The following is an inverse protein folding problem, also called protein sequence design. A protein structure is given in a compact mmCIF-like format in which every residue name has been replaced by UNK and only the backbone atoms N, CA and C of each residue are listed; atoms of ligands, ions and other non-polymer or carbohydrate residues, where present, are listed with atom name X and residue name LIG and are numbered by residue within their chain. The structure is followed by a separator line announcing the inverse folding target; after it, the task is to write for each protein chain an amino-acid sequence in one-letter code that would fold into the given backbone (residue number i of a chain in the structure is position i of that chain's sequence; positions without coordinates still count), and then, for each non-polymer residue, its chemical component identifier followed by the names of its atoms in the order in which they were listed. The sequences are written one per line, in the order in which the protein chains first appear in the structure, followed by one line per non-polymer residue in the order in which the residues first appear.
data_IF_258252073181
#
_entry.id   IF_258252073181
#
_cell.length_a   1.000
_cell.length_b   1.000
_cell.length_c   1.000
_cell.angle_alpha   90.00
_cell.angle_beta   90.00
_cell.angle_gamma   90.00
#
_symmetry.space_group_name_H-M   'P 1'
#
loop_
_entity.id
_entity.type
_entity.pdbx_description
1 polymer ?
#
# COMPACT_ATOMS: atom_id res chain seq x y z
N UNK A 1 -30.15 1.50 3.85
CA UNK A 1 -29.95 0.67 5.19
C UNK A 1 -28.81 -0.34 4.38
N UNK A 2 -28.88 -0.96 3.41
CA UNK A 2 -27.79 -1.94 2.65
C UNK A 2 -26.72 -1.44 2.48
N UNK A 3 -26.23 0.04 2.25
CA UNK A 3 -24.86 0.37 1.55
C UNK A 3 -23.77 0.81 3.24
N UNK A 4 -24.20 0.87 4.42
CA UNK A 4 -23.56 1.12 5.21
C UNK A 4 -23.15 -0.66 5.92
N UNK A 5 -24.29 -1.67 6.22
CA UNK A 5 -23.52 -3.05 6.64
C UNK A 5 -22.84 -3.40 5.35
N UNK A 6 -22.84 -3.31 4.34
CA UNK A 6 -22.16 -3.97 3.13
C UNK A 6 -20.68 -3.88 3.38
N UNK A 7 -20.44 -2.00 3.67
CA UNK A 7 -19.12 -1.29 3.56
C UNK A 7 -17.90 -2.32 5.20
N UNK A 8 -19.24 -2.24 5.80
CA UNK A 8 -18.49 -2.83 7.27
C UNK A 8 -18.44 -4.51 7.07
N UNK A 9 -19.15 -5.59 6.45
CA UNK A 9 -18.70 -6.79 6.04
C UNK A 9 -17.83 -6.55 4.89
N UNK A 10 -17.38 -5.66 4.16
CA UNK A 10 -16.30 -5.68 3.29
C UNK A 10 -15.07 -5.21 4.17
N UNK A 11 -15.15 -4.43 5.57
CA UNK A 11 -13.90 -4.00 6.12
C UNK A 11 -14.07 -5.17 7.08
N UNK A 12 -14.47 -6.25 7.49
CA UNK A 12 -14.24 -7.35 8.41
C UNK A 12 -14.09 -8.38 7.33
N UNK A 13 -14.58 -8.36 6.21
CA UNK A 13 -14.07 -9.80 5.60
C UNK A 13 -12.62 -9.22 4.45
N UNK A 14 -12.33 -8.25 4.35
CA UNK A 14 -10.97 -7.79 3.21
C UNK A 14 -10.24 -7.35 4.50
N UNK A 15 -10.46 -7.36 5.82
CA UNK A 15 -9.31 -6.35 6.69
C UNK A 15 -9.00 -7.22 7.91
N UNK A 16 -10.28 -7.25 8.68
CA UNK A 16 -10.07 -7.59 9.74
C UNK A 16 -9.66 -9.55 9.91
N UNK A 17 -10.33 -9.74 9.05
CA UNK A 17 -10.17 -11.69 8.76
C UNK A 17 -9.08 -11.65 8.51
N UNK A 18 -9.13 -11.99 7.46
CA UNK A 18 -7.43 -11.82 6.58
C UNK A 18 -6.36 -11.58 8.21
N UNK A 19 -6.61 -10.36 8.49
CA UNK A 19 -5.22 -9.96 9.75
C UNK A 19 -5.14 -10.83 10.60
N UNK A 20 -6.47 -10.94 11.00
CA UNK A 20 -6.02 -11.88 12.27
C UNK A 20 -5.78 -13.40 12.13
N UNK A 21 -6.28 -14.19 10.31
CA UNK A 21 -5.25 -15.28 10.07
C UNK A 21 -3.96 -14.94 9.35
N UNK A 22 -3.56 -13.57 9.26
CA UNK A 22 -2.33 -13.34 9.06
C UNK A 22 -1.22 -13.89 10.43
N UNK A 23 -2.02 -13.01 11.69
CA UNK A 23 -1.22 -13.21 12.38
C UNK A 23 -1.32 -14.20 13.22
N UNK A 24 -2.43 -15.28 12.95
CA UNK A 24 -1.63 -17.03 13.49
C UNK A 24 -0.99 -17.61 12.52
N UNK A 25 -0.45 -17.42 11.25
CA UNK A 25 0.25 -17.22 10.05
C UNK A 25 2.21 -17.70 10.91
N UNK A 26 1.92 -16.38 10.63
CA UNK A 26 3.23 -15.25 11.41
C UNK A 26 3.47 -16.08 12.86
N UNK A 27 2.99 -16.82 13.65
CA UNK A 27 2.56 -17.37 15.13
C UNK A 27 2.88 -19.13 14.15
N UNK A 28 3.07 -19.35 13.45
CA UNK A 28 3.27 -20.74 12.86
C UNK A 28 4.52 -21.44 12.81
N UNK A 29 4.98 -22.57 12.89
CA UNK A 29 6.35 -22.86 12.78
C UNK A 29 6.63 -22.93 11.13
N UNK A 30 4.91 -23.52 10.21
CA UNK A 30 5.38 -23.24 8.81
C UNK A 30 5.53 -21.93 8.01
N UNK A 31 6.19 -21.91 6.86
CA UNK A 31 5.98 -20.82 6.04
C UNK A 31 5.20 -21.01 4.87
N UNK A 32 4.59 -21.86 4.69
CA UNK A 32 3.84 -21.90 3.49
C UNK A 32 2.32 -20.98 3.49
N UNK A 33 1.99 -20.53 4.90
CA UNK A 33 0.17 -19.83 5.40
C UNK A 33 1.07 -18.41 5.14
N UNK A 34 2.12 -18.10 5.58
CA UNK A 34 3.09 -16.90 4.90
C UNK A 34 2.92 -16.19 3.98
N UNK A 35 2.95 -17.14 3.10
CA UNK A 35 3.22 -16.62 1.28
C UNK A 35 1.90 -16.78 1.04
N UNK A 36 0.65 -17.01 1.35
CA UNK A 36 -0.90 -17.05 1.02
C UNK A 36 -1.02 -15.75 2.04
N UNK A 37 -0.62 -15.64 2.67
CA UNK A 37 -1.19 -14.24 3.16
C UNK A 37 -0.40 -12.62 2.31
N UNK A 38 0.86 -13.28 2.20
CA UNK A 38 1.87 -12.02 1.81
C UNK A 38 0.61 -11.75 0.14
N UNK A 39 0.64 -12.95 -0.20
CA UNK A 39 0.23 -12.89 -1.23
C UNK A 39 -1.06 -12.00 -1.84
N UNK A 40 -2.15 -12.24 -1.02
CA UNK A 40 -3.52 -11.93 -0.31
C UNK A 40 -3.35 -10.41 -0.15
N UNK A 41 -2.25 -9.94 0.57
CA UNK A 41 -2.15 -8.46 0.48
C UNK A 41 -1.91 -7.71 -0.57
N UNK A 42 -0.82 -8.18 -0.63
CA UNK A 42 -0.27 -7.71 -2.58
C UNK A 42 -1.01 -7.40 -3.35
N UNK A 43 -2.10 -8.47 -3.47
CA UNK A 43 -3.36 -8.43 -4.67
C UNK A 43 -4.53 -7.35 -4.12
N UNK A 44 -4.46 -7.67 -2.57
CA UNK A 44 -5.48 -6.44 -2.13
C UNK A 44 -4.94 -4.84 -2.10
N UNK A 45 -3.83 -4.81 -2.07
CA UNK A 45 -3.10 -3.47 -1.79
C UNK A 45 -3.50 -3.19 -3.55
N UNK A 46 -3.10 -3.94 -4.50
CA UNK A 46 -2.90 -3.04 -5.87
C UNK A 46 -4.40 -2.86 -6.68
N UNK A 47 -5.54 -4.08 -6.33
CA UNK A 47 -6.75 -3.49 -6.26
C UNK A 47 -7.68 -1.66 -5.70
N UNK A 48 -7.16 -2.34 -4.24
CA UNK A 48 -6.85 -0.83 -3.52
C UNK A 48 -6.83 0.66 -4.25
N UNK A 49 -5.60 0.18 -4.86
CA UNK A 49 -5.19 1.39 -5.88
C UNK A 49 -6.17 1.81 -7.02
N UNK A 50 -5.87 0.60 -8.00
CA UNK A 50 -7.37 1.19 -9.05
C UNK A 50 -8.72 1.55 -8.66
N UNK A 51 -9.09 1.04 -7.09
CA UNK A 51 -10.54 1.00 -6.87
C UNK A 51 -10.30 2.53 -6.35
N UNK A 52 -8.90 2.99 -5.71
CA UNK A 52 -9.28 4.86 -5.65
C UNK A 52 -8.96 5.45 -7.03
N UNK A 53 -8.44 5.25 -7.85
CA UNK A 53 -8.52 6.32 -9.33
C UNK A 53 -9.80 5.46 -9.69
N UNK A 54 -10.76 4.59 -9.79
CA UNK A 54 -11.45 4.65 -10.48
C UNK A 54 -12.93 4.77 -9.47
N UNK A 55 -12.61 5.46 -8.80
CA UNK A 55 -13.68 6.14 -7.67
C UNK A 55 -14.97 6.78 -7.96
N UNK A 56 -14.63 7.66 -8.61
CA UNK A 56 -16.05 8.29 -9.50
C UNK A 56 -16.65 6.96 -10.11
N UNK A 57 -15.92 6.58 -11.16
CA UNK A 57 -16.43 5.39 -12.12
C UNK A 57 -17.44 4.58 -11.26
N UNK A 58 -17.18 3.66 -10.00
CA UNK A 58 -17.20 3.01 -9.23
C UNK A 58 -18.52 3.27 -8.54
N UNK A 59 -18.50 4.59 -8.09
CA UNK A 59 -19.90 5.08 -7.87
C UNK A 59 -21.36 4.88 -8.71
N UNK A 60 -21.13 4.70 -9.81
CA UNK A 60 -21.93 4.68 -10.68
C UNK A 60 -22.76 3.09 -10.66
N UNK A 61 -21.94 1.99 -9.98
CA UNK A 61 -22.32 0.88 -10.31
C UNK A 61 -23.05 0.52 -9.12
N UNK A 62 -23.97 -0.12 -9.78
CA UNK A 62 -24.96 -0.69 -8.17
C UNK A 62 -24.43 -1.95 -8.03
N UNK A 63 -24.88 -2.32 -6.52
CA UNK A 63 -24.26 -3.05 -5.67
C UNK A 63 -22.79 -3.67 -5.62
N UNK A 64 -21.30 -2.83 -5.99
CA UNK A 64 -20.36 -2.99 -5.81
C UNK A 64 -19.36 -3.49 -4.70
N UNK A 65 -20.38 -2.90 -3.73
CA UNK A 65 -19.84 -3.21 -2.36
C UNK A 65 -19.83 -5.04 -1.99
N UNK A 66 -21.25 -5.84 -2.42
CA UNK A 66 -21.63 -7.28 -2.46
C UNK A 66 -20.62 -7.87 -3.82
N UNK A 67 -20.17 -7.26 -4.88
CA UNK A 67 -19.56 -7.90 -6.00
C UNK A 67 -18.35 -7.95 -5.22
N UNK A 68 -17.77 -6.66 -4.35
CA UNK A 68 -16.16 -6.60 -3.90
C UNK A 68 -16.53 -7.36 -2.93
N UNK A 69 -17.25 -7.57 -1.77
CA UNK A 69 -17.46 -8.75 -0.95
C UNK A 69 -17.07 -10.50 -1.08
N UNK A 70 -17.91 -10.52 -2.17
CA UNK A 70 -17.64 -11.86 -3.24
C UNK A 70 -16.21 -12.10 -3.35
N UNK A 71 -15.47 -11.08 -4.08
CA UNK A 71 -14.87 -10.83 -4.29
C UNK A 71 -13.39 -11.23 -3.77
N UNK A 72 -13.58 -10.45 -2.36
CA UNK A 72 -12.72 -10.48 -1.73
C UNK A 72 -12.73 -11.97 -0.50
N UNK A 73 -13.94 -12.14 -0.12
CA UNK A 73 -14.16 -13.87 -0.42
C UNK A 73 -13.53 -15.06 -1.01
N UNK A 74 -13.45 -14.89 -2.52
CA UNK A 74 -12.41 -15.23 -3.11
C UNK A 74 -10.93 -15.67 -3.52
N UNK A 75 -10.61 -14.28 -2.81
CA UNK A 75 -9.18 -13.63 -2.90
C UNK A 75 -8.78 -15.00 -1.45
N UNK A 76 -9.25 -14.74 -0.19
CA UNK A 76 -8.51 -15.38 0.63
C UNK A 76 -8.91 -17.15 1.21
N UNK A 77 -10.27 -17.07 0.16
CA UNK A 77 -10.43 -18.99 0.45
C UNK A 77 -9.33 -19.78 -0.15
N UNK A 78 -8.88 -20.46 0.76
CA UNK A 78 -8.15 -21.57 0.16
C UNK A 78 -8.22 -22.46 -0.87
N UNK A 79 -9.45 -22.99 -0.74
CA UNK A 79 -10.03 -23.97 -1.93
C UNK A 79 -9.80 -23.01 -3.31
N UNK A 80 -9.78 -22.20 -3.50
CA UNK A 80 -10.38 -21.69 -4.46
C UNK A 80 -8.61 -20.68 -5.14
N UNK A 81 -7.67 -20.20 -4.36
CA UNK A 81 -6.32 -19.64 -4.40
C UNK A 81 -6.60 -18.37 -5.64
N UNK A 82 -7.61 -17.53 -5.03
CA UNK A 82 -8.05 -16.55 -5.74
C UNK A 82 -6.37 -15.29 -5.92
N UNK A 83 -6.21 -15.10 -4.69
CA UNK A 83 -5.15 -14.73 -4.74
C UNK A 83 -3.89 -14.95 -5.70
N UNK A 84 -3.32 -15.91 -5.17
CA UNK A 84 -2.25 -16.73 -6.03
C UNK A 84 -2.69 -16.50 -7.80
N UNK A 85 -3.31 -17.31 -7.68
CA UNK A 85 -3.84 -16.72 -9.40
C UNK A 85 -3.74 -15.42 -10.09
N UNK A 86 -3.94 -14.50 -9.42
CA UNK A 86 -4.11 -12.89 -9.71
C UNK A 86 -2.56 -12.46 -9.59
N UNK A 87 -1.90 -13.01 -8.99
CA UNK A 87 -0.59 -12.75 -8.77
C UNK A 87 0.04 -13.23 -9.42
N UNK A 88 0.53 -14.85 -9.50
CA UNK A 88 0.94 -15.15 -11.09
C UNK A 88 0.64 -14.66 -11.98
N UNK A 89 -0.76 -14.81 -12.26
CA UNK A 89 -1.19 -14.11 -13.69
C UNK A 89 -0.78 -12.58 -14.27
N UNK A 90 -0.66 -12.15 -12.96
CA UNK A 90 -0.95 -10.82 -13.79
C UNK A 90 0.16 -9.82 -12.89
N UNK A 91 0.39 -9.74 -11.51
CA UNK A 91 1.32 -9.45 -10.86
C UNK A 91 2.44 -9.29 -11.04
N UNK A 92 2.87 -10.74 -10.51
CA UNK A 92 4.81 -11.27 -10.89
C UNK A 92 5.30 -10.70 -12.16
N UNK A 93 4.36 -11.09 -13.36
CA UNK A 93 5.03 -10.46 -14.36
C UNK A 93 5.32 -9.22 -14.68
N UNK A 94 4.56 -8.29 -13.81
CA UNK A 94 4.42 -6.70 -13.70
C UNK A 94 5.51 -6.50 -13.14
N UNK A 95 5.76 -7.15 -12.28
CA UNK A 95 6.92 -6.35 -11.23
C UNK A 95 7.66 -6.93 -11.46
N UNK A 96 7.88 -8.62 -12.41
CA UNK A 96 9.33 -9.01 -13.00
C UNK A 96 10.02 -7.54 -14.37
N UNK A 97 9.00 -7.63 -14.64
CA UNK A 97 9.60 -6.69 -15.84
C UNK A 97 9.46 -5.24 -15.27
N UNK A 98 9.13 -4.55 -14.27
CA UNK A 98 9.30 -3.17 -13.60
C UNK A 98 10.56 -3.21 -12.70
N UNK A 99 10.99 -4.37 -11.90
CA UNK A 99 11.51 -4.57 -11.09
C UNK A 99 12.89 -3.79 -10.56
N UNK A 100 13.62 -3.16 -11.84
CA UNK A 100 15.02 -2.35 -12.19
C UNK A 100 14.49 -1.06 -12.31
N UNK A 101 13.57 -0.29 -12.38
CA UNK A 101 13.15 0.42 -12.59
C UNK A 101 12.16 0.95 -11.11
N UNK A 102 11.68 -0.10 -9.98
CA UNK A 102 11.12 0.48 -8.60
C UNK A 102 12.14 0.38 -7.73
N UNK A 103 13.28 -0.48 -8.32
CA UNK A 103 14.67 -0.34 -7.40
C UNK A 103 15.70 0.65 -7.21
N UNK A 104 15.06 1.89 -8.85
CA UNK A 104 16.21 2.72 -9.07
C UNK A 104 15.28 3.91 -8.26
N UNK A 105 14.05 3.87 -8.60
CA UNK A 105 12.82 4.56 -7.34
C UNK A 105 13.28 4.74 -6.18
N UNK A 106 13.43 3.60 -5.33
CA UNK A 106 13.22 2.97 -3.85
C UNK A 106 14.76 3.52 -3.81
N UNK A 107 15.70 3.09 -4.46
CA UNK A 107 17.71 3.66 -3.75
C UNK A 107 17.45 5.38 -3.70
N UNK A 108 16.86 5.68 -5.02
CA UNK A 108 16.93 7.16 -5.13
C UNK A 108 15.98 7.77 -3.65
N UNK A 109 14.87 7.36 -3.27
CA UNK A 109 14.33 8.04 -2.45
C UNK A 109 14.68 7.55 -1.00
N UNK A 110 15.64 6.26 -1.00
CA UNK A 110 16.55 6.42 0.14
C UNK A 110 17.91 7.67 -0.12
N UNK A 111 18.42 7.35 -0.74
CA UNK A 111 19.26 8.40 -1.00
C UNK A 111 18.59 9.77 -0.34
N UNK A 112 17.93 10.19 -1.35
CA UNK A 112 17.41 11.54 -0.65
C UNK A 112 16.64 11.32 0.65
N UNK A 113 16.23 10.84 1.45
CA UNK A 113 15.82 10.79 2.65
C UNK A 113 16.87 10.77 3.24
N UNK A 114 18.24 9.88 2.74
CA UNK A 114 19.97 10.13 4.02
C UNK A 114 20.60 11.28 3.78
N UNK A 115 20.52 12.25 2.48
CA UNK A 115 20.91 13.47 2.52
C UNK A 115 20.11 14.31 3.39
N UNK A 116 18.73 14.47 3.89
CA UNK A 116 17.91 14.96 4.32
C UNK A 116 17.88 14.99 5.92
N UNK A 117 18.71 13.68 6.41
CA UNK A 117 18.48 12.99 7.38
C UNK A 117 20.28 13.65 8.12
N UNK A 118 20.72 13.45 6.80
CA UNK A 118 22.60 13.62 7.34
C UNK A 118 22.75 14.56 8.22
N UNK A 119 23.79 14.48 8.90
CA UNK A 119 24.47 15.40 9.95
C UNK A 119 25.22 16.67 9.39
N UNK A 120 25.50 16.66 8.29
CA UNK A 120 25.61 17.98 7.86
C UNK A 120 24.20 18.41 6.65
N UNK A 121 23.15 18.25 6.82
CA UNK A 121 22.20 18.89 6.50
C UNK A 121 22.04 19.47 7.71
N UNK A 122 21.87 18.82 8.28
CA UNK A 122 21.33 19.61 9.65
C UNK A 122 22.55 21.18 10.39
N UNK A 123 23.42 20.35 9.85
CA UNK A 123 24.67 21.36 10.35
C UNK A 123 24.62 22.55 8.98
N UNK A 124 24.35 22.20 8.40
CA UNK A 124 24.28 23.56 7.40
C UNK A 124 23.20 24.40 7.84
N UNK A 125 21.68 23.61 8.24
CA UNK A 125 20.79 23.76 8.11
C UNK A 125 20.86 25.26 9.78
N UNK A 126 21.93 24.94 10.94
CA UNK A 126 22.15 24.87 11.67
C UNK A 126 22.43 26.27 11.37
N UNK A 127 23.62 26.39 10.88
CA UNK A 127 24.64 27.44 10.28
C UNK A 127 24.07 28.41 9.49
N UNK A 128 22.56 28.00 8.75
CA UNK A 128 22.03 28.97 8.19
C UNK A 128 21.07 29.82 8.80
N UNK A 129 20.51 29.25 10.00
CA UNK A 129 19.52 29.64 10.83
C UNK A 129 20.09 31.11 11.56
N UNK A 130 21.70 30.31 11.81
CA UNK A 130 22.32 31.26 12.80
C UNK A 130 22.35 32.86 12.31
N UNK A 131 22.73 32.41 10.49
CA UNK A 131 23.67 33.80 9.79
C UNK A 131 21.82 34.94 9.87
N UNK A 132 21.14 34.37 8.89
CA UNK A 132 19.60 34.75 8.85
C UNK A 132 18.49 34.68 9.27
N UNK A 133 18.47 34.14 10.83
CA UNK A 133 17.36 34.25 11.54
C UNK A 133 16.36 33.50 11.47
N UNK A 134 15.35 32.81 12.05
CA UNK A 134 14.15 31.54 11.75
C UNK A 134 13.74 32.38 10.53
N UNK A 135 13.37 33.62 10.22
CA UNK A 135 12.46 34.15 9.05
C UNK A 135 12.98 33.76 7.88
N UNK A 136 14.42 34.13 7.34
CA UNK A 136 15.03 33.35 6.18
C UNK A 136 14.42 32.20 5.85
N UNK A 137 14.19 31.13 6.93
CA UNK A 137 14.03 29.67 6.85
C UNK A 137 11.93 29.86 6.55
N UNK A 138 11.68 30.62 6.91
CA UNK A 138 10.13 30.92 6.57
C UNK A 138 9.82 31.26 4.95
N UNK A 139 10.78 31.90 4.50
CA UNK A 139 10.77 32.68 3.42
C UNK A 139 11.18 31.94 2.26
N UNK A 140 12.63 30.79 2.80
CA UNK A 140 12.84 29.87 2.05
C UNK A 140 11.69 28.81 1.75
N UNK A 141 11.24 28.80 2.50
CA UNK A 141 9.58 27.42 2.68
C UNK A 141 8.69 27.88 1.74
N UNK A 142 8.66 29.15 1.73
CA UNK A 142 7.62 29.81 1.05
C UNK A 142 7.83 29.81 -0.56
N UNK A 143 8.56 29.92 -1.12
CA UNK A 143 9.27 30.09 -2.22
C UNK A 143 7.83 29.07 -3.01
N UNK A 144 7.51 29.65 -4.11
CA UNK A 144 6.98 28.88 -4.96
C UNK A 144 7.66 27.97 -5.70
N UNK A 145 7.61 26.59 -5.91
CA UNK A 145 8.46 25.99 -7.18
C UNK A 145 8.32 26.18 -8.59
#
# INVERSE_FOLDING_TARGET
MFGALSRVAVALVGLAWPSYLSFKAVESPGKTDDVQWLTYWTVYAFIGFFEQVAREFLAYVPLYDELKLLFLLWLWMPQFKGATFIYERYLAPWFKTNAKTLDSYASLGQSKLNEVVSPEAHNQLNQYIQQHGVDALQSFLQKPR
#
